data_IF_159028409699
#
_entry.id   IF_159028409699
#
_cell.length_a   1.000
_cell.length_b   1.000
_cell.length_c   1.000
_cell.angle_alpha   90.00
_cell.angle_beta   90.00
_cell.angle_gamma   90.00
#
_symmetry.space_group_name_H-M   'P 1'
#
loop_
_entity.id
_entity.type
_entity.pdbx_description
1 polymer ?
#
# COMPACT_ATOMS: atom_id res chain seq x y z
N UNK A 1 3.73 -30.32 -23.06
CA UNK A 1 3.98 -31.95 -22.85
C UNK A 1 3.01 -32.58 -22.05
N UNK A 2 2.99 -34.32 -21.90
CA UNK A 2 2.58 -35.12 -21.82
C UNK A 2 3.57 -36.43 -21.16
N UNK A 3 4.73 -35.97 -21.29
CA UNK A 3 5.74 -36.79 -20.89
C UNK A 3 5.70 -37.37 -19.51
N UNK A 4 6.16 -38.39 -18.88
CA UNK A 4 6.28 -38.78 -17.75
C UNK A 4 6.90 -37.84 -17.20
N UNK A 5 6.63 -37.22 -15.53
CA UNK A 5 7.82 -36.55 -15.05
C UNK A 5 9.28 -37.40 -14.63
N UNK A 6 10.39 -36.58 -15.12
CA UNK A 6 11.63 -37.01 -14.89
C UNK A 6 11.56 -38.10 -13.17
N UNK A 7 12.13 -39.27 -13.19
CA UNK A 7 11.77 -39.97 -11.82
C UNK A 7 12.92 -39.20 -10.76
N UNK A 8 12.08 -38.65 -9.77
CA UNK A 8 13.18 -37.61 -8.67
C UNK A 8 13.49 -38.99 -8.04
N UNK A 9 15.03 -39.32 -7.74
CA UNK A 9 15.72 -40.11 -6.41
C UNK A 9 14.94 -40.71 -5.82
N UNK A 10 14.12 -39.68 -4.76
CA UNK A 10 13.66 -39.63 -3.81
C UNK A 10 11.83 -39.10 -3.48
N UNK A 11 11.17 -39.69 -3.54
CA UNK A 11 9.73 -38.99 -3.46
C UNK A 11 9.67 -38.86 -1.52
N UNK A 12 8.70 -37.15 -1.86
CA UNK A 12 8.27 -36.66 -0.48
C UNK A 12 7.69 -37.78 0.40
N UNK A 13 6.89 -38.58 -0.09
CA UNK A 13 6.11 -40.09 0.20
C UNK A 13 7.07 -40.26 1.75
N UNK A 14 8.21 -40.73 1.02
CA UNK A 14 9.17 -41.45 1.83
C UNK A 14 9.92 -40.73 2.88
N UNK A 15 9.63 -39.40 2.92
CA UNK A 15 10.28 -38.26 3.73
C UNK A 15 9.93 -38.59 5.25
N UNK A 16 9.14 -39.22 6.14
CA UNK A 16 8.90 -40.04 7.28
C UNK A 16 10.04 -41.06 7.48
N UNK A 17 10.00 -41.81 6.79
CA UNK A 17 11.09 -43.03 7.15
C UNK A 17 12.47 -42.98 6.61
N UNK A 18 12.49 -41.65 5.68
CA UNK A 18 14.00 -41.16 5.30
C UNK A 18 15.27 -41.78 6.36
N UNK A 19 15.92 -42.02 5.97
CA UNK A 19 17.46 -41.51 6.54
C UNK A 19 17.80 -40.33 6.97
N UNK A 20 17.61 -39.89 8.30
CA UNK A 20 17.81 -38.85 9.05
C UNK A 20 19.57 -38.00 8.63
N UNK A 21 20.43 -38.85 7.84
CA UNK A 21 21.45 -38.47 7.31
C UNK A 21 22.10 -38.55 5.57
N UNK A 22 20.53 -38.57 5.18
CA UNK A 22 20.42 -38.14 3.83
C UNK A 22 20.66 -37.02 3.27
N UNK A 23 21.89 -37.38 2.45
CA UNK A 23 22.57 -35.91 1.65
C UNK A 23 21.14 -35.39 0.62
N UNK A 24 20.90 -35.85 0.33
CA UNK A 24 19.35 -35.46 -0.93
C UNK A 24 18.76 -34.35 -0.22
N UNK A 25 18.07 -35.17 1.07
CA UNK A 25 17.20 -34.02 2.03
C UNK A 25 18.16 -33.18 2.80
N UNK A 26 18.96 -33.20 3.41
CA UNK A 26 19.83 -32.01 3.60
C UNK A 26 19.96 -30.90 2.70
N UNK A 27 20.68 -31.23 1.43
CA UNK A 27 20.81 -30.42 0.41
C UNK A 27 19.46 -29.68 0.06
N UNK A 28 18.45 -30.25 0.00
CA UNK A 28 17.46 -29.52 -0.43
C UNK A 28 16.69 -28.58 0.82
N UNK A 29 17.39 -28.95 1.84
CA UNK A 29 16.80 -27.91 2.92
C UNK A 29 17.34 -27.05 3.22
N UNK A 30 18.54 -27.50 2.89
CA UNK A 30 19.71 -26.31 3.11
C UNK A 30 19.90 -24.94 1.90
N UNK A 31 19.48 -25.40 0.73
CA UNK A 31 19.05 -24.90 -0.58
C UNK A 31 17.64 -24.04 -0.62
N UNK A 32 16.90 -24.52 0.00
CA UNK A 32 15.45 -24.07 0.34
C UNK A 32 15.67 -22.51 1.48
N UNK A 33 16.34 -23.18 2.58
CA UNK A 33 17.01 -22.22 3.48
C UNK A 33 17.55 -20.92 2.89
N UNK A 34 18.19 -21.38 2.34
CA UNK A 34 19.58 -20.22 1.23
C UNK A 34 18.78 -19.89 0.49
N UNK A 35 17.65 -19.52 0.10
CA UNK A 35 17.19 -19.04 -0.98
C UNK A 35 15.67 -18.29 0.20
N UNK A 36 15.29 -18.45 0.65
CA UNK A 36 14.70 -17.87 1.65
C UNK A 36 15.17 -16.76 2.33
N UNK A 37 16.65 -17.29 3.30
CA UNK A 37 17.32 -16.21 3.67
C UNK A 37 17.98 -14.89 2.48
N UNK A 38 18.19 -15.47 1.32
CA UNK A 38 18.72 -14.22 0.32
C UNK A 38 17.27 -13.99 -0.74
N UNK A 39 16.13 -14.08 -0.48
CA UNK A 39 15.20 -13.34 -1.46
C UNK A 39 15.34 -12.34 -1.76
N UNK A 40 16.29 -11.04 -0.56
CA UNK A 40 15.98 -9.69 -0.23
C UNK A 40 14.78 -9.30 0.43
N UNK A 41 15.05 -9.96 1.45
CA UNK A 41 13.80 -9.48 2.55
C UNK A 41 13.28 -8.39 3.27
N UNK A 42 15.47 -7.18 2.67
CA UNK A 42 14.88 -5.94 3.16
C UNK A 42 14.20 -5.41 2.08
N UNK A 43 14.44 -5.29 1.14
CA UNK A 43 13.55 -4.46 -0.18
C UNK A 43 12.14 -4.62 0.22
N UNK A 44 11.93 -6.59 0.11
CA UNK A 44 10.61 -6.79 -0.15
C UNK A 44 9.60 -6.20 1.34
N UNK A 45 10.25 -6.08 2.93
CA UNK A 45 9.59 -5.81 4.12
C UNK A 45 9.19 -4.51 3.80
N UNK A 46 10.26 -3.44 3.28
CA UNK A 46 10.42 -2.32 2.77
C UNK A 46 9.21 -1.55 2.27
N UNK A 47 9.54 -2.22 0.66
CA UNK A 47 7.87 -2.07 0.10
C UNK A 47 6.33 -2.78 0.48
N UNK A 48 6.76 -3.72 1.03
CA UNK A 48 4.71 -4.14 1.89
C UNK A 48 4.84 -2.97 3.14
N UNK A 49 5.80 -2.50 3.69
CA UNK A 49 5.77 -1.06 4.59
C UNK A 49 4.94 -0.17 3.94
N UNK A 50 5.85 0.29 3.10
CA UNK A 50 6.01 1.65 2.42
C UNK A 50 4.36 1.53 1.68
N UNK A 51 4.09 0.51 1.19
CA UNK A 51 2.55 0.37 0.40
C UNK A 51 1.50 0.62 1.54
N UNK A 52 1.62 0.03 2.78
CA UNK A 52 0.56 -0.22 3.91
C UNK A 52 0.78 1.02 4.05
N UNK A 53 1.47 2.07 4.42
CA UNK A 53 1.52 3.54 4.78
C UNK A 53 0.79 4.15 3.81
N UNK A 54 1.21 4.44 2.81
CA UNK A 54 0.38 4.89 1.61
C UNK A 54 -1.12 4.58 1.76
N UNK A 55 -1.25 3.39 1.71
CA UNK A 55 -3.06 2.46 1.94
C UNK A 55 -2.96 3.77 3.15
N UNK A 56 -2.98 3.72 3.75
CA UNK A 56 -3.14 3.93 5.64
C UNK A 56 -3.43 5.50 5.17
N UNK A 57 -2.27 6.51 4.63
CA UNK A 57 -2.46 7.61 4.92
C UNK A 57 -3.86 8.12 3.39
N UNK A 58 -3.66 7.41 2.16
CA UNK A 58 -4.93 7.86 1.30
C UNK A 58 -5.92 7.25 2.27
N UNK A 59 -6.37 5.97 3.28
CA UNK A 59 -7.39 5.95 3.92
C UNK A 59 -8.12 7.03 4.85
N UNK A 60 -6.67 7.62 5.63
CA UNK A 60 -6.83 8.83 6.43
C UNK A 60 -7.34 10.06 5.68
N UNK A 61 -6.81 10.42 4.25
CA UNK A 61 -7.67 11.73 3.41
C UNK A 61 -8.87 11.05 3.03
N UNK A 62 -9.14 9.96 2.41
CA UNK A 62 -10.51 10.13 2.69
C UNK A 62 -11.88 9.99 3.67
N UNK A 63 -11.16 9.83 4.78
CA UNK A 63 -12.06 9.77 5.74
C UNK A 63 -12.19 11.56 6.54
N UNK A 64 -11.11 12.57 6.21
CA UNK A 64 -10.50 13.73 6.37
C UNK A 64 -11.31 15.03 5.70
N UNK A 65 -11.51 16.09 6.29
CA UNK A 65 -11.99 17.02 5.71
C UNK A 65 -11.34 17.23 3.98
N UNK A 66 -10.07 16.56 3.84
CA UNK A 66 -9.51 16.81 2.02
C UNK A 66 -10.21 15.95 1.03
N UNK A 67 -11.31 15.50 1.82
CA UNK A 67 -11.57 14.04 0.77
C UNK A 67 -12.60 15.07 -0.23
N UNK A 68 -13.28 16.10 0.09
CA UNK A 68 -13.25 17.13 -1.05
C UNK A 68 -12.22 17.64 -1.95
N UNK A 69 -10.99 17.54 -1.52
CA UNK A 69 -9.69 18.83 -2.62
C UNK A 69 -9.21 17.31 -3.06
N UNK A 70 -9.46 17.65 -4.10
CA UNK A 70 -8.54 16.14 -5.02
C UNK A 70 -6.98 17.07 -5.24
N UNK A 71 -6.75 17.85 -5.20
CA UNK A 71 -5.04 18.87 -5.52
C UNK A 71 -4.68 18.39 -4.17
N UNK A 72 -5.47 18.60 -2.70
CA UNK A 72 -4.50 18.96 -1.37
C UNK A 72 -4.54 17.05 -1.28
N UNK A 73 -5.17 16.10 -1.75
CA UNK A 73 -5.17 15.19 -2.10
C UNK A 73 -3.48 14.27 -2.57
N UNK A 74 -3.90 14.84 -3.62
CA UNK A 74 -2.66 14.95 -4.57
C UNK A 74 -1.23 15.04 -3.70
N UNK A 75 -1.27 16.26 -3.59
CA UNK A 75 0.25 16.84 -2.63
C UNK A 75 0.22 15.93 -1.33
N UNK A 76 -0.85 15.57 -0.19
CA UNK A 76 -0.22 14.87 0.64
C UNK A 76 0.29 13.09 0.17
N UNK A 77 -0.59 12.76 -0.75
CA UNK A 77 -0.06 11.19 -1.34
C UNK A 77 1.70 11.48 -1.78
N UNK A 78 1.65 12.76 -2.44
CA UNK A 78 3.07 12.76 -3.40
C UNK A 78 4.22 12.96 -2.12
N UNK A 79 4.02 13.45 -0.60
CA UNK A 79 4.81 14.11 -0.01
C UNK A 79 4.72 12.60 0.61
N UNK A 80 3.93 11.99 0.86
CA UNK A 80 4.15 10.85 1.56
C UNK A 80 5.06 9.88 0.77
N UNK A 81 4.54 9.68 -0.67
CA UNK A 81 5.85 8.78 -1.23
C UNK A 81 7.47 9.34 -1.37
N UNK A 82 7.21 10.93 -1.33
CA UNK A 82 8.19 11.47 -1.50
C UNK A 82 9.49 10.93 -0.55
N UNK A 83 8.95 10.71 0.83
CA UNK A 83 9.58 10.27 2.44
C UNK A 83 10.31 9.06 2.19
N UNK A 84 9.06 8.22 2.01
CA UNK A 84 9.07 6.67 1.75
C UNK A 84 10.47 6.40 0.99
N UNK A 85 10.30 7.15 -0.02
CA UNK A 85 11.76 6.42 -1.27
C UNK A 85 12.60 7.33 -0.73
N UNK A 86 12.90 8.27 -0.11
CA UNK A 86 14.24 8.55 0.23
C UNK A 86 14.85 8.13 1.26
N UNK A 87 14.53 7.41 2.39
CA UNK A 87 14.58 6.50 3.29
C UNK A 87 14.57 4.95 2.69
N UNK A 88 13.79 4.36 1.58
CA UNK A 88 14.09 3.43 1.06
C UNK A 88 15.53 2.83 1.05
N UNK A 89 16.32 2.66 0.47
CA UNK A 89 17.09 1.93 0.08
C UNK A 89 18.03 1.97 1.15
N UNK A 90 18.21 2.92 2.22
CA UNK A 90 18.84 2.97 3.70
C UNK A 90 18.35 2.10 4.36
N UNK A 91 16.63 1.93 4.34
CA UNK A 91 16.07 1.03 5.67
C UNK A 91 16.50 -0.36 4.68
N UNK A 92 16.21 -0.81 3.66
CA UNK A 92 16.48 -2.20 2.86
C UNK A 92 17.95 -2.38 2.85
N UNK A 93 18.98 -1.91 3.15
CA UNK A 93 20.49 -2.17 3.22
C UNK A 93 20.38 -2.47 5.26
N UNK A 94 19.62 -1.64 5.81
CA UNK A 94 20.11 -2.12 7.03
C UNK A 94 19.31 -3.34 7.35
N UNK A 95 18.29 -3.95 6.73
CA UNK A 95 17.19 -4.77 7.20
C UNK A 95 18.44 -6.02 6.68
N UNK A 96 18.98 -6.10 5.81
CA UNK A 96 19.81 -7.08 4.74
C UNK A 96 20.79 -7.34 5.86
N UNK A 97 21.84 -6.06 6.23
CA UNK A 97 22.73 -6.24 7.36
C UNK A 97 22.16 -6.59 8.58
N UNK A 98 20.78 -6.76 9.09
CA UNK A 98 20.44 -7.02 11.04
C UNK A 98 20.28 -8.76 10.26
N UNK A 99 19.92 -9.21 8.80
CA UNK A 99 19.09 -10.20 8.94
C UNK A 99 20.37 -11.47 8.38
N UNK A 100 21.73 -10.76 7.93
CA UNK A 100 22.73 -11.72 7.82
C UNK A 100 23.63 -12.56 8.42
N UNK A 101 23.42 -12.32 9.77
CA UNK A 101 23.60 -13.66 10.36
C UNK A 101 22.92 -14.95 10.61
N UNK A 102 21.76 -14.58 10.11
CA UNK A 102 20.75 -15.42 10.22
C UNK A 102 21.13 -16.05 8.73
N UNK A 103 22.23 -15.46 7.58
CA UNK A 103 22.59 -16.76 6.32
C UNK A 103 22.69 -17.94 6.47
N UNK A 104 23.92 -17.85 7.67
CA UNK A 104 25.14 -18.21 7.87
C UNK A 104 24.58 -19.46 8.84
N UNK A 105 24.10 -19.21 10.35
CA UNK A 105 23.40 -20.07 11.03
C UNK A 105 22.18 -19.65 11.26
N UNK A 106 21.30 -20.70 11.54
CA UNK A 106 19.79 -20.66 12.49
C UNK A 106 19.52 -21.69 13.53
N UNK A 107 19.99 -21.06 14.97
CA UNK A 107 19.71 -21.88 16.06
C UNK A 107 17.90 -21.35 15.72
N UNK A 108 17.43 -22.56 16.33
CA UNK A 108 16.33 -22.68 16.57
C UNK A 108 15.85 -23.18 17.98
N UNK A 109 14.64 -22.59 18.59
CA UNK A 109 14.74 -23.09 20.17
C UNK A 109 13.89 -23.88 19.85
N UNK A 110 12.76 -24.59 21.25
CA UNK A 110 12.03 -25.59 21.32
C UNK A 110 10.59 -24.81 21.44
N UNK A 111 10.69 -23.60 22.02
CA UNK A 111 9.59 -22.45 22.24
C UNK A 111 9.24 -22.09 20.57
N UNK A 112 10.09 -22.15 19.78
CA UNK A 112 9.91 -21.34 18.55
C UNK A 112 9.49 -22.54 17.23
N UNK A 113 10.24 -23.62 17.58
CA UNK A 113 9.70 -24.98 17.42
C UNK A 113 8.23 -25.58 17.05
N UNK A 114 7.55 -24.96 18.30
CA UNK A 114 6.31 -25.39 18.90
C UNK A 114 5.35 -24.70 18.09
N UNK A 115 5.54 -22.58 18.46
CA UNK A 115 4.76 -22.13 17.62
C UNK A 115 4.74 -21.92 16.04
N UNK A 116 6.15 -22.60 15.94
CA UNK A 116 6.12 -22.78 14.14
C UNK A 116 5.57 -23.91 13.61
N UNK A 117 5.32 -24.80 14.55
CA UNK A 117 4.30 -26.21 14.06
C UNK A 117 3.12 -25.89 13.83
N UNK A 118 2.47 -24.76 14.68
CA UNK A 118 0.95 -24.34 15.16
C UNK A 118 0.70 -23.60 13.86
N UNK A 119 1.40 -22.69 13.68
CA UNK A 119 1.11 -21.80 12.81
C UNK A 119 1.61 -22.01 11.24
N UNK A 120 2.61 -23.15 10.86
CA UNK A 120 2.26 -23.85 9.53
C UNK A 120 1.59 -24.73 9.67
N UNK A 121 1.05 -25.13 10.46
CA UNK A 121 -0.44 -26.17 10.64
C UNK A 121 -1.54 -25.61 9.94
N UNK A 122 -1.87 -24.33 10.21
CA UNK A 122 -2.70 -23.35 10.24
C UNK A 122 -2.07 -23.31 8.48
N UNK A 123 -1.27 -22.38 7.70
CA UNK A 123 -1.12 -22.04 6.33
C UNK A 123 -1.45 -23.16 5.90
N UNK A 124 -0.49 -24.77 5.43
CA UNK A 124 -1.15 -25.48 5.27
C UNK A 124 -2.12 -25.97 5.19
N UNK A 125 -3.14 -25.73 5.93
CA UNK A 125 -4.90 -26.02 6.36
C UNK A 125 -5.03 -24.83 5.02
N UNK A 126 -4.81 -24.04 5.05
CA UNK A 126 -5.36 -22.75 4.28
C UNK A 126 -4.89 -22.66 2.68
N UNK A 127 -3.98 -23.30 2.56
CA UNK A 127 -3.12 -23.48 1.01
C UNK A 127 -3.94 -25.35 0.42
N UNK A 128 -4.19 -26.10 1.62
CA UNK A 128 -5.15 -27.15 0.90
C UNK A 128 -6.31 -26.79 0.39
N UNK A 129 -7.16 -25.17 1.70
CA UNK A 129 -8.72 -25.10 1.39
C UNK A 129 -8.59 -24.52 -0.22
N UNK A 130 -7.36 -23.38 -0.32
CA UNK A 130 -7.10 -23.32 -1.26
C UNK A 130 -7.25 -23.55 -2.78
N UNK A 131 -6.34 -24.69 -2.79
CA UNK A 131 -6.05 -25.89 -3.64
C UNK A 131 -7.75 -26.56 -4.11
N UNK A 132 -8.82 -27.16 -3.00
CA UNK A 132 -10.04 -27.42 -2.99
C UNK A 132 -10.57 -26.69 -3.67
N UNK A 133 -10.57 -25.64 -3.24
CA UNK A 133 -11.71 -24.01 -4.37
C UNK A 133 -11.21 -23.86 -5.49
N UNK A 134 -9.77 -23.99 -5.98
CA UNK A 134 -9.26 -23.97 -7.51
C UNK A 134 -9.58 -25.06 -7.87
N UNK A 135 -9.24 -26.24 -7.26
CA UNK A 135 -10.66 -27.53 -8.14
C UNK A 135 -11.79 -27.49 -8.26
N UNK A 136 -12.41 -26.72 -7.62
CA UNK A 136 -13.92 -26.70 -7.58
C UNK A 136 -14.30 -25.49 -8.72
N UNK A 137 -13.42 -24.68 -9.01
CA UNK A 137 -13.67 -23.75 -10.05
C UNK A 137 -12.96 -24.13 -10.88
N UNK A 138 -12.19 -25.14 -11.56
CA UNK A 138 -12.01 -25.88 -12.74
C UNK A 138 -13.16 -26.73 -12.85
N UNK A 139 -13.50 -27.76 -12.16
CA UNK A 139 -15.01 -28.67 -12.69
C UNK A 139 -16.05 -27.56 -12.98
N UNK A 140 -16.37 -26.24 -12.08
CA UNK A 140 -17.04 -25.65 -13.06
C UNK A 140 -17.19 -24.91 -14.30
N UNK A 141 -15.91 -24.34 -14.89
CA UNK A 141 -15.62 -23.85 -15.98
C UNK A 141 -15.40 -25.40 -17.05
N UNK A 142 -14.94 -26.50 -16.99
CA UNK A 142 -14.81 -27.97 -17.87
C UNK A 142 -16.29 -28.57 -18.05
N UNK A 143 -17.45 -27.91 -17.40
CA UNK A 143 -19.17 -27.63 -17.43
C UNK A 143 -19.32 -29.29 -16.85
N UNK A 144 -18.19 -29.55 -15.45
CA UNK A 144 -18.82 -31.13 -14.87
C UNK A 144 -18.06 -31.82 -14.32
N UNK A 145 -18.10 -32.02 -13.14
CA UNK A 145 -17.41 -32.85 -12.17
C UNK A 145 -16.80 -34.22 -13.11
N UNK A 146 -18.00 -35.02 -13.94
CA UNK A 146 -17.96 -36.35 -14.58
C UNK A 146 -16.78 -35.80 -15.84
N UNK A 147 -16.98 -34.75 -16.69
CA UNK A 147 -16.19 -35.08 -17.96
C UNK A 147 -14.74 -34.25 -17.26
N UNK A 148 -14.45 -33.52 -16.06
CA UNK A 148 -13.55 -32.88 -15.65
C UNK A 148 -12.66 -34.58 -15.51
N UNK A 149 -13.07 -35.21 -14.65
CA UNK A 149 -12.88 -37.33 -14.09
C UNK A 149 -12.38 -37.60 -15.21
N UNK A 150 -13.24 -37.61 -16.34
CA UNK A 150 -12.88 -38.41 -17.74
C UNK A 150 -11.57 -38.25 -18.16
N UNK A 151 -11.67 -36.60 -18.30
CA UNK A 151 -10.33 -35.80 -19.51
C UNK A 151 -8.90 -36.16 -18.14
N UNK A 152 -9.40 -35.83 -16.86
CA UNK A 152 -8.15 -36.31 -15.71
C UNK A 152 -7.51 -37.94 -16.02
N UNK A 153 -8.53 -38.89 -15.96
CA UNK A 153 -7.87 -40.02 -15.93
C UNK A 153 -7.56 -40.42 -17.79
N UNK A 154 -7.61 -39.36 -18.47
CA UNK A 154 -7.21 -39.66 -19.86
C UNK A 154 -5.67 -39.02 -19.73
N UNK A 155 -5.55 -37.54 -19.64
CA UNK A 155 -3.81 -37.15 -18.95
C UNK A 155 -2.98 -37.86 -18.09
N UNK A 156 -3.63 -38.59 -17.20
CA UNK A 156 -2.98 -39.82 -16.17
C UNK A 156 -2.67 -41.07 -17.62
N UNK A 157 -3.59 -41.89 -17.77
CA UNK A 157 -3.01 -42.50 -18.64
C UNK A 157 -1.87 -42.39 -20.08
N UNK A 158 -2.18 -40.75 -20.51
CA UNK A 158 -0.68 -40.13 -20.96
C UNK A 158 0.42 -40.38 -20.39
N UNK A 159 0.40 -39.80 -19.15
CA UNK A 159 1.57 -39.42 -18.46
C UNK A 159 2.16 -40.74 -18.25
N UNK A 160 1.60 -42.07 -18.24
CA UNK A 160 2.01 -43.53 -17.57
C UNK A 160 2.64 -43.85 -19.37
N UNK A 161 2.23 -43.47 -19.96
CA UNK A 161 2.75 -43.80 -21.75
C UNK A 161 1.72 -44.82 -22.13
N UNK A 162 0.67 -45.37 -21.37
CA UNK A 162 -0.37 -46.83 -21.77
C UNK A 162 -1.37 -45.87 -22.78
N UNK A 163 -1.63 -44.79 -22.69
CA UNK A 163 -2.50 -43.71 -24.17
C UNK A 163 -1.14 -43.85 -24.80
N UNK A 164 -1.10 -44.87 -26.40
CA UNK A 164 -0.84 -44.23 -27.73
C UNK A 164 -1.66 -42.30 -27.81
N UNK A 165 -0.65 -41.82 -28.19
CA UNK A 165 -0.85 -40.41 -28.49
C UNK A 165 -1.11 -40.74 -29.91
N UNK A 166 -2.71 -41.03 -30.21
CA UNK A 166 -3.39 -40.60 -31.07
C UNK A 166 -3.85 -39.35 -32.05
N UNK A 167 -3.19 -38.40 -32.77
CA UNK A 167 -3.47 -37.26 -32.81
C UNK A 167 -2.42 -36.27 -32.44
N UNK A 168 -2.42 -35.54 -33.18
CA UNK A 168 -1.49 -34.19 -33.31
C UNK A 168 -2.22 -33.42 -32.21
N UNK A 169 -1.06 -33.44 -31.26
CA UNK A 169 -1.16 -32.32 -29.99
C UNK A 169 -1.44 -30.97 -30.03
N UNK A 170 -1.19 -30.41 -31.03
CA UNK A 170 -2.05 -29.21 -31.78
C UNK A 170 -3.58 -28.58 -31.93
N UNK A 171 -4.18 -29.88 -32.00
CA UNK A 171 -5.76 -30.12 -32.12
C UNK A 171 -6.31 -30.81 -31.29
N UNK A 172 -6.05 -31.60 -30.54
CA UNK A 172 -6.82 -32.58 -29.57
C UNK A 172 -6.74 -33.71 -29.60
N UNK A 173 -6.30 -34.25 -28.16
CA UNK A 173 -6.03 -36.12 -28.36
C UNK A 173 -7.37 -36.50 -27.68
N UNK A 174 -7.27 -38.25 -28.30
CA UNK A 174 -8.17 -38.87 -27.12
C UNK A 174 -9.90 -38.19 -26.79
N UNK A 175 -10.45 -37.34 -28.14
CA UNK A 175 -11.71 -37.11 -28.20
C UNK A 175 -12.33 -36.21 -27.16
N UNK A 176 -11.18 -34.68 -26.32
CA UNK A 176 -10.81 -33.96 -26.17
C UNK A 176 -9.83 -33.13 -26.86
N UNK A 177 -10.67 -31.57 -26.18
CA UNK A 177 -10.04 -30.32 -27.21
C UNK A 177 -9.10 -30.08 -26.54
N UNK A 178 -8.22 -29.32 -26.70
CA UNK A 178 -6.35 -28.58 -26.24
C UNK A 178 -6.53 -27.76 -25.15
N UNK A 179 -7.90 -27.02 -25.61
CA UNK A 179 -8.63 -26.41 -24.23
C UNK A 179 -8.78 -27.20 -22.85
N UNK A 180 -9.22 -28.36 -23.36
CA UNK A 180 -9.91 -28.89 -22.40
C UNK A 180 -8.79 -30.01 -21.27
N UNK A 181 -7.63 -29.85 -22.38
CA UNK A 181 -6.79 -31.33 -22.29
C UNK A 181 -6.11 -30.63 -21.08
N UNK A 182 -5.50 -28.79 -21.46
CA UNK A 182 -4.59 -27.95 -20.58
C UNK A 182 -5.62 -28.12 -19.25
N UNK A 183 -6.93 -27.52 -19.24
CA UNK A 183 -7.53 -27.42 -17.83
C UNK A 183 -7.56 -29.05 -16.82
N UNK A 184 -7.61 -29.97 -17.96
CA UNK A 184 -7.16 -31.54 -17.23
C UNK A 184 -6.15 -31.82 -16.69
N UNK A 185 -5.05 -31.29 -17.52
CA UNK A 185 -3.76 -30.75 -16.91
C UNK A 185 -3.43 -30.04 -15.25
N UNK A 186 -4.07 -28.99 -15.27
CA UNK A 186 -4.35 -28.09 -13.90
C UNK A 186 -5.12 -28.98 -13.29
N UNK A 187 -6.35 -29.66 -13.46
CA UNK A 187 -7.26 -30.34 -12.75
C UNK A 187 -5.87 -31.59 -11.66
N UNK A 188 -5.43 -32.05 -12.81
CA UNK A 188 -4.26 -33.13 -12.43
C UNK A 188 -3.22 -32.54 -11.58
N UNK A 189 -3.06 -31.47 -11.64
CA UNK A 189 -1.49 -30.86 -10.74
C UNK A 189 -2.17 -30.73 -9.04
N UNK A 190 -3.34 -29.78 -9.56
CA UNK A 190 -3.93 -29.41 -8.14
C UNK A 190 -4.39 -30.34 -7.28
N UNK A 191 -5.05 -31.64 -8.03
CA UNK A 191 -5.33 -32.94 -7.34
C UNK A 191 -4.10 -33.36 -6.62
N UNK A 192 -2.81 -33.74 -6.90
CA UNK A 192 -1.46 -33.99 -6.82
C UNK A 192 -1.16 -33.05 -5.71
N UNK A 193 -1.13 -31.75 -5.97
CA UNK A 193 -0.41 -31.34 -4.61
C UNK A 193 -1.65 -31.10 -3.63
N UNK A 194 -2.76 -31.13 -3.53
CA UNK A 194 -3.94 -31.35 -2.43
C UNK A 194 -3.77 -32.73 -1.60
N UNK A 195 -3.38 -34.02 -2.31
CA UNK A 195 -3.06 -35.10 -2.21
C UNK A 195 -1.41 -34.91 -1.24
N UNK A 196 -0.41 -34.09 -1.73
CA UNK A 196 0.79 -33.89 -1.29
C UNK A 196 0.51 -32.99 0.26
N UNK A 197 -0.30 -32.10 0.10
CA UNK A 197 -0.69 -31.03 1.28
C UNK A 197 -1.37 -31.77 2.55
N UNK A 198 -2.20 -32.79 2.13
CA UNK A 198 -2.51 -34.05 3.20
C UNK A 198 -2.26 -34.34 3.85
N UNK A 199 -1.32 -35.15 2.95
CA UNK A 199 0.33 -36.12 3.73
C UNK A 199 1.01 -35.72 4.41
N UNK A 200 1.50 -34.23 3.87
CA UNK A 200 2.36 -33.18 4.73
C UNK A 200 1.65 -33.00 5.98
N UNK A 201 0.30 -32.70 6.15
CA UNK A 201 -0.21 -31.62 7.15
C UNK A 201 -0.50 -33.39 7.85
N UNK A 202 -0.61 -34.26 7.57
CA UNK A 202 -1.09 -35.38 8.37
C UNK A 202 0.60 -35.98 9.07
N UNK A 203 1.35 -35.55 8.47
CA UNK A 203 3.29 -35.19 8.89
C UNK A 203 3.85 -34.45 9.77
N UNK A 204 3.14 -33.56 9.58
CA UNK A 204 3.15 -32.32 10.71
C UNK A 204 2.59 -32.64 12.67
N UNK A 205 1.32 -33.72 12.17
CA UNK A 205 0.67 -34.04 13.34
C UNK A 205 1.01 -35.25 14.17
N UNK A 206 2.47 -35.81 13.50
CA UNK A 206 3.29 -37.11 13.71
C UNK A 206 4.15 -36.65 15.23
N UNK A 207 4.31 -37.25 16.01
CA UNK A 207 5.37 -37.11 16.90
C UNK A 207 6.44 -37.23 16.53
N UNK A 208 6.91 -37.43 15.28
CA UNK A 208 8.26 -36.93 14.92
C UNK A 208 8.73 -35.58 14.92
N UNK A 209 7.76 -34.73 14.35
CA UNK A 209 7.91 -33.56 14.32
C UNK A 209 7.46 -32.92 15.13
N UNK A 210 7.53 -33.42 16.03
CA UNK A 210 7.37 -32.69 17.89
C UNK A 210 8.48 -32.25 18.55
N UNK A 211 9.81 -32.67 18.14
CA UNK A 211 11.31 -32.55 18.69
C UNK A 211 11.87 -31.59 17.19
N UNK A 212 12.81 -31.01 17.85
CA UNK A 212 13.72 -30.19 16.70
C UNK A 212 14.69 -30.94 15.95
N UNK A 213 15.14 -32.11 16.48
CA UNK A 213 16.19 -32.73 16.13
C UNK A 213 15.53 -33.94 14.74
N UNK A 214 14.26 -33.58 14.45
CA UNK A 214 14.05 -33.84 12.85
C UNK A 214 13.82 -32.89 11.87
N UNK A 215 14.87 -31.62 12.34
CA UNK A 215 14.37 -30.61 11.10
C UNK A 215 14.69 -30.74 9.74
N UNK A 216 15.36 -32.10 9.48
CA UNK A 216 15.14 -32.58 8.05
C UNK A 216 14.03 -32.77 7.40
N UNK A 217 13.47 -33.97 8.35
CA UNK A 217 12.05 -34.33 8.25
C UNK A 217 10.89 -33.40 7.93
N UNK A 218 10.88 -32.54 8.92
CA UNK A 218 10.21 -31.47 9.04
C UNK A 218 10.10 -29.88 8.35
N UNK A 219 10.63 -30.36 7.26
CA UNK A 219 11.03 -28.36 6.34
C UNK A 219 10.12 -27.17 6.87
N UNK A 220 8.65 -27.92 6.70
CA UNK A 220 8.04 -26.94 6.72
C UNK A 220 8.04 -26.04 8.47
N UNK A 221 8.48 -26.58 9.69
CA UNK A 221 8.08 -26.13 10.89
C UNK A 221 9.33 -25.22 10.45
N UNK A 222 10.70 -25.64 10.08
CA UNK A 222 11.69 -24.79 10.04
C UNK A 222 11.86 -23.95 9.42
N UNK A 223 11.09 -23.93 8.26
CA UNK A 223 11.26 -22.87 7.19
C UNK A 223 10.49 -21.39 7.82
N UNK A 224 9.08 -22.33 9.03
CA UNK A 224 8.61 -21.19 9.40
C UNK A 224 8.99 -20.20 10.54
N UNK A 225 9.75 -21.15 11.20
CA UNK A 225 10.90 -20.68 12.37
C UNK A 225 11.46 -19.57 12.18
N UNK A 226 12.66 -20.05 10.52
CA UNK A 226 13.27 -19.24 10.09
C UNK A 226 12.52 -17.97 9.54
N UNK A 227 11.17 -18.13 8.63
CA UNK A 227 11.44 -16.35 8.34
C UNK A 227 10.06 -16.21 9.44
N UNK A 228 9.82 -16.57 10.53
CA UNK A 228 9.35 -15.49 11.70
C UNK A 228 10.53 -15.57 12.83
N UNK A 229 11.50 -15.27 12.92
CA UNK A 229 13.00 -14.91 12.98
C UNK A 229 13.53 -13.90 12.49
N UNK A 230 13.03 -14.19 11.26
CA UNK A 230 13.84 -12.83 10.29
C UNK A 230 13.00 -11.97 9.82
N UNK A 231 11.73 -11.93 10.23
CA UNK A 231 10.46 -11.23 10.07
C UNK A 231 10.64 -9.95 11.45
N UNK A 232 10.87 -11.25 12.69
CA UNK A 232 10.45 -10.46 13.80
C UNK A 232 12.03 -9.22 13.48
N UNK A 233 13.33 -9.98 12.99
CA UNK A 233 14.33 -8.93 13.52
C UNK A 233 14.03 -7.51 12.37
N UNK A 234 13.54 -7.94 11.17
CA UNK A 234 12.84 -6.87 10.43
C UNK A 234 12.50 -5.93 10.67
N UNK A 235 11.51 -6.44 11.63
CA UNK A 235 9.79 -5.33 11.98
C UNK A 235 10.67 -4.29 13.00
N UNK A 236 11.44 -4.62 13.78
CA UNK A 236 12.68 -3.95 14.96
C UNK A 236 13.04 -2.63 14.06
N UNK A 237 13.99 -3.22 13.15
CA UNK A 237 14.56 -2.10 12.18
C UNK A 237 13.85 -0.82 11.45
N UNK A 238 12.68 -2.02 10.96
CA UNK A 238 11.66 -1.00 9.80
C UNK A 238 10.90 -0.07 11.22
N UNK A 239 10.55 -0.06 12.26
CA UNK A 239 10.18 0.85 13.28
C UNK A 239 11.16 1.99 13.24
N UNK A 240 12.26 1.60 13.66
CA UNK A 240 13.07 2.84 14.13
C UNK A 240 13.87 3.78 12.37
N UNK A 241 14.08 2.60 11.24
CA UNK A 241 14.80 3.66 9.98
C UNK A 241 13.73 4.12 9.57
N UNK A 242 12.17 3.68 9.29
CA UNK A 242 11.70 3.75 8.35
C UNK A 242 10.05 4.59 9.40
N UNK A 243 9.63 4.50 9.79
CA UNK A 243 8.20 4.25 10.67
C UNK A 243 8.65 5.62 11.46
N UNK A 244 9.57 6.01 12.31
CA UNK A 244 10.07 7.26 13.11
C UNK A 244 10.24 8.04 12.42
N UNK A 245 10.89 7.83 11.22
CA UNK A 245 11.49 9.12 10.48
C UNK A 245 10.54 9.46 9.56
N UNK A 246 9.57 8.59 9.40
CA UNK A 246 8.21 9.02 7.94
C UNK A 246 7.00 9.96 9.13
N UNK A 247 7.38 9.41 10.57
CA UNK A 247 6.08 9.89 11.36
C UNK A 247 6.81 11.20 11.81
N UNK A 248 8.22 11.80 11.98
CA UNK A 248 8.74 12.76 12.32
C UNK A 248 8.57 13.84 11.44
N UNK A 249 8.80 13.35 9.92
CA UNK A 249 9.30 14.18 8.63
C UNK A 249 7.84 14.69 7.94
N UNK A 250 6.89 13.38 8.38
CA UNK A 250 5.61 13.87 7.76
C UNK A 250 4.72 15.00 7.77
N UNK A 251 4.93 15.07 9.25
CA UNK A 251 3.87 16.58 9.44
C UNK A 251 4.60 18.10 8.66
N UNK A 252 5.54 17.87 9.01
CA UNK A 252 6.61 18.96 8.60
C UNK A 252 6.69 19.11 7.18
N UNK A 253 6.64 17.95 6.45
CA UNK A 253 6.35 18.53 4.89
C UNK A 253 5.42 18.47 4.08
N UNK A 254 4.41 18.19 4.71
CA UNK A 254 3.06 18.72 4.25
C UNK A 254 2.87 20.00 4.86
N UNK A 255 3.68 20.59 6.02
CA UNK A 255 3.30 22.51 6.44
C UNK A 255 4.28 23.36 5.77
N UNK A 256 5.12 22.62 5.14
CA UNK A 256 5.96 23.24 4.14
C UNK A 256 5.24 23.29 2.66
N UNK A 257 4.66 22.45 2.44
CA UNK A 257 4.06 22.40 0.67
C UNK A 257 2.82 22.71 0.81
N UNK A 258 1.55 22.56 1.99
CA UNK A 258 0.34 22.86 2.39
C UNK A 258 0.23 24.16 2.98
N UNK A 259 1.01 24.36 4.23
CA UNK A 259 0.60 25.36 5.28
C UNK A 259 1.28 27.05 4.51
N UNK A 260 2.92 26.64 3.81
CA UNK A 260 3.38 28.03 3.62
C UNK A 260 3.45 27.77 1.82
N UNK A 261 3.78 26.58 1.36
CA UNK A 261 3.94 26.62 -0.04
C UNK A 261 3.26 26.64 -1.38
N UNK A 262 1.91 27.29 -1.07
CA UNK A 262 0.91 27.31 -2.18
C UNK A 262 0.89 28.99 -2.13
N UNK A 263 0.70 29.29 -3.52
CA UNK A 263 0.58 30.53 -3.98
C UNK A 263 -0.95 31.25 -3.88
N UNK A 264 -0.79 32.33 -4.06
CA UNK A 264 -2.30 33.05 -4.01
C UNK A 264 -3.46 32.65 -4.81
N UNK A 265 -3.22 32.21 -6.22
CA UNK A 265 -3.58 31.27 -7.30
C UNK A 265 -4.14 29.87 -6.72
N UNK A 266 -3.37 29.29 -6.02
CA UNK A 266 -4.01 27.94 -6.00
C UNK A 266 -4.75 27.59 -4.69
N UNK A 267 -4.52 28.94 -3.86
CA UNK A 267 -5.26 28.91 -2.49
C UNK A 267 -6.94 29.31 -2.76
N UNK A 268 -6.88 30.26 -3.92
CA UNK A 268 -8.30 30.39 -4.59
C UNK A 268 -8.86 29.04 -5.04
N UNK A 269 -8.22 28.52 -5.93
CA UNK A 269 -8.12 26.92 -6.14
C UNK A 269 -8.67 25.99 -5.20
N UNK A 270 -8.08 25.92 -4.46
CA UNK A 270 -8.30 24.64 -3.30
C UNK A 270 -10.20 25.41 -2.42
N UNK A 271 -10.20 26.72 -2.53
CA UNK A 271 -11.04 27.46 -1.53
C UNK A 271 -12.64 26.92 -2.65
N UNK A 272 -12.07 27.29 -3.73
CA UNK A 272 -13.36 26.71 -4.54
C UNK A 272 -13.60 25.32 -5.03
N UNK A 273 -12.76 24.63 -4.53
CA UNK A 273 -13.30 23.25 -4.47
C UNK A 273 -14.22 22.30 -3.93
N UNK A 274 -14.76 22.82 -2.92
CA UNK A 274 -15.92 23.22 -2.14
C UNK A 274 -16.89 23.48 -2.18
N UNK A 275 -17.81 23.34 -2.87
CA UNK A 275 -19.02 23.88 -3.07
C UNK A 275 -19.64 24.83 -1.89
N UNK A 276 -19.40 24.70 -0.85
CA UNK A 276 -20.05 25.17 0.23
C UNK A 276 -19.02 26.36 0.36
N UNK A 277 -18.25 26.28 0.48
CA UNK A 277 -16.98 26.88 0.97
C UNK A 277 -16.62 28.36 -0.23
N UNK A 278 -16.81 27.87 -1.86
CA UNK A 278 -16.90 28.48 -2.92
C UNK A 278 -18.28 29.64 -2.74
N UNK A 279 -19.43 29.19 -2.19
CA UNK A 279 -21.04 29.94 -1.82
C UNK A 279 -20.78 31.14 -0.72
N UNK A 280 -19.97 30.62 0.04
CA UNK A 280 -19.51 31.46 1.16
C UNK A 280 -18.70 33.03 0.85
N UNK A 281 -17.58 32.07 -0.21
CA UNK A 281 -16.39 33.33 -0.71
C UNK A 281 -17.57 34.33 -1.47
N UNK A 282 -18.08 33.26 -2.38
CA UNK A 282 -18.80 34.67 -3.38
C UNK A 282 -19.88 35.89 -2.34
N UNK A 283 -20.50 35.32 -1.73
CA UNK A 283 -21.30 36.38 -0.49
C UNK A 283 -20.42 37.07 0.41
N UNK A 284 -19.08 36.62 0.57
CA UNK A 284 -18.70 37.64 1.21
C UNK A 284 -17.60 38.70 0.13
N UNK A 285 -17.12 37.81 -0.54
CA UNK A 285 -16.93 39.34 -1.83
C UNK A 285 -18.13 40.01 -2.64
N UNK A 286 -19.54 39.88 -2.52
CA UNK A 286 -20.05 40.73 -2.97
C UNK A 286 -20.52 41.74 -2.01
N UNK A 287 -20.62 40.88 -0.59
CA UNK A 287 -20.79 42.24 0.99
C UNK A 287 -19.81 43.22 0.61
N UNK A 288 -18.22 42.67 0.74
CA UNK A 288 -17.06 43.93 0.67
C UNK A 288 -17.76 44.73 -0.59
N UNK A 289 -17.83 44.38 -1.88
CA UNK A 289 -17.81 45.17 -2.98
C UNK A 289 -19.03 46.14 -2.60
N UNK A 290 -20.03 46.09 -2.20
CA UNK A 290 -21.08 46.70 -2.14
C UNK A 290 -20.68 47.36 -0.57
N UNK A 291 -20.27 46.85 0.18
CA UNK A 291 -19.66 47.87 1.61
C UNK A 291 -18.94 49.15 0.93
N UNK A 292 -17.77 48.56 -0.02
CA UNK A 292 -16.63 49.35 -0.75
C UNK A 292 -17.69 50.64 -1.41
N UNK A 293 -18.87 49.93 -2.43
CA UNK A 293 -19.42 51.31 -3.14
C UNK A 293 -20.13 52.08 -2.31
N UNK A 294 -20.97 51.91 -0.76
CA UNK A 294 -21.85 52.28 0.10
C UNK A 294 -20.80 53.39 0.69
N UNK A 295 -19.57 53.02 1.39
CA UNK A 295 -18.41 53.99 1.58
C UNK A 295 -17.87 54.97 0.26
N UNK A 296 -17.62 54.62 -0.72
CA UNK A 296 -16.86 55.58 -1.83
C UNK A 296 -18.32 56.73 -1.94
N UNK A 297 -19.54 56.01 -1.95
CA UNK A 297 -21.15 57.10 -2.19
C UNK A 297 -21.14 57.84 -1.21
N UNK A 298 -21.54 57.67 0.50
CA UNK A 298 -20.50 58.58 1.44
C UNK A 298 -20.03 59.53 1.10
N UNK A 299 -18.54 59.17 1.18
CA UNK A 299 -17.23 59.99 0.68
C UNK A 299 -18.14 61.10 -0.21
N UNK A 300 -18.39 60.77 -1.14
CA UNK A 300 -19.00 61.54 -2.11
C UNK A 300 -20.12 62.14 -1.93
N UNK A 301 -20.90 62.23 -1.50
CA UNK A 301 -22.00 62.63 -0.46
C UNK A 301 -21.38 63.80 0.58
N UNK A 302 -20.30 63.37 1.51
CA UNK A 302 -19.24 64.23 1.92
C UNK A 302 -19.34 65.15 1.67
N UNK A 303 -18.50 65.12 0.84
CA UNK A 303 -17.70 66.08 -0.56
C UNK A 303 -18.86 67.52 -0.70
N UNK A 304 -19.81 66.54 -1.75
CA UNK A 304 -20.72 67.43 -2.06
C UNK A 304 -21.55 68.38 -0.99
N UNK A 305 -21.47 68.02 0.28
CA UNK A 305 -22.26 68.64 1.09
C UNK A 305 -21.04 69.90 1.89
N UNK A 306 -19.74 69.01 1.92
CA UNK A 306 -19.05 70.81 1.69
C UNK A 306 -18.93 71.76 1.07
N UNK A 307 -18.92 71.34 -0.76
CA UNK A 307 -18.89 71.91 -2.02
C UNK A 307 -19.87 72.51 -1.75
N UNK A 308 -21.15 72.26 -1.40
CA UNK A 308 -22.35 72.98 -1.03
C UNK A 308 -22.67 74.28 0.27
N UNK A 309 -21.55 73.76 1.10
CA UNK A 309 -21.71 74.61 1.63
C UNK A 309 -20.21 75.55 1.66
N UNK A 310 -19.61 75.53 0.79
CA UNK A 310 -18.36 76.66 0.21
C UNK A 310 -19.08 77.24 -0.56
N UNK A 311 -20.37 77.08 -1.56
CA UNK A 311 -20.86 77.74 -2.39
C UNK A 311 -22.22 78.65 -1.80
N UNK A 312 -22.61 78.14 -0.85
CA UNK A 312 -23.60 79.12 0.49
C UNK A 312 -22.65 79.83 1.41
N UNK A 313 -21.38 79.34 1.96
CA UNK A 313 -20.41 80.52 2.53
C UNK A 313 -20.02 81.46 1.28
N UNK A 314 -19.78 81.36 -0.45
CA UNK A 314 -19.48 82.02 -0.76
C UNK A 314 -20.72 83.21 -1.44
N UNK A 315 -21.51 82.81 -1.41
CA UNK A 315 -22.91 83.49 -1.54
C UNK A 315 -22.90 84.36 -0.62
N UNK A 316 -23.30 83.65 0.77
CA UNK A 316 -23.01 85.11 1.77
C UNK A 316 -22.39 85.70 1.67
N UNK A 317 -20.71 85.89 1.18
CA UNK A 317 -20.08 86.98 1.25
C UNK A 317 -20.34 87.79 0.33
N UNK A 318 -21.40 87.83 -0.49
CA UNK A 318 -21.52 89.04 -1.47
C UNK A 318 -22.47 90.12 -1.42
N UNK A 319 -23.32 89.81 -0.02
CA UNK A 319 -24.24 90.88 0.67
C UNK A 319 -24.23 91.74 1.40
N UNK A 320 -22.44 91.67 2.14
CA UNK A 320 -22.39 92.20 3.03
C UNK A 320 -20.95 93.55 2.54
N UNK A 321 -21.68 94.29 2.26
CA UNK A 321 -21.19 95.83 1.75
C UNK A 321 -20.65 96.24 2.89
N UNK A 322 -19.21 96.74 3.13
CA UNK A 322 -19.06 97.13 4.66
C UNK A 322 -19.00 99.05 4.67
N UNK A 323 -19.61 99.63 5.18
CA UNK A 323 -19.64 101.01 5.83
C UNK A 323 -18.44 101.18 6.27
N UNK A 324 -17.48 101.99 5.64
CA UNK A 324 -16.14 102.45 6.13
C UNK A 324 -16.54 103.16 7.60
N UNK A 325 -15.84 102.61 8.65
CA UNK A 325 -15.34 103.94 9.02
C UNK A 325 -13.96 103.28 10.28
N UNK A 326 -13.49 104.18 10.50
CA UNK A 326 -12.49 104.16 11.53
C UNK A 326 -11.04 102.90 12.52
N UNK A 327 -9.96 103.77 11.87
CA UNK A 327 -8.85 103.85 12.43
C UNK A 327 -8.66 103.26 13.63
N UNK A 328 -7.14 101.98 13.68
CA UNK A 328 -6.31 102.50 15.00
C UNK A 328 -5.80 100.91 15.11
N UNK A 329 -4.51 100.91 15.48
CA UNK A 329 -3.74 100.06 15.96
C UNK A 329 -3.25 98.46 15.91
N UNK A 330 -1.98 98.56 15.46
CA UNK A 330 -1.09 97.59 16.34
C UNK A 330 -1.03 96.12 16.20
N UNK A 331 -0.25 95.32 15.55
CA UNK A 331 0.14 94.17 15.94
C UNK A 331 0.97 94.39 16.73
N UNK A 332 0.82 92.78 17.71
CA UNK A 332 2.08 92.17 17.20
C UNK A 332 1.82 90.79 17.16
N UNK A 333 2.55 89.79 16.21
CA UNK A 333 3.46 88.72 16.03
C UNK A 333 3.33 87.92 17.43
N UNK A 334 2.50 86.39 17.56
CA UNK A 334 3.84 85.48 18.17
C UNK A 334 3.61 83.73 17.24
N UNK A 335 4.60 83.42 17.18
CA UNK A 335 4.49 81.90 16.55
C UNK A 335 4.34 80.93 18.14
N UNK A 336 3.43 79.70 17.76
CA UNK A 336 4.02 78.41 18.16
C UNK A 336 3.34 77.74 17.46
#
# INVERSE_FOLDING_TARGET
DLQPPLPEPDSLADLPNANPDSLYWRRKLDASTSALTKLGIGRLATTVVANEIRSQVDRLISQSTFSSHPFARQIITEAASGILNERFYSTSDQVENCIKPFKFEIDVEDTEWVRGRENISEVIKKELKACEDAVKNVESHVGGRRKLKDVMSFVEKARKGEAGILGDATSGAGGFSSALLQKGKEAVFLHDRAALLRMRLNALRSKQCASKGSRYQCPEIFLDVVATKLTSTAVLFLNVELLSEFYYNFPRELDVRLGRGLDKEQVERFANEDPRVRGHLEVIRRKDLLELVLQKMEGLKDLEVEERGKRVASSRRVEVRPSQNDKGRERPWSLF
#
